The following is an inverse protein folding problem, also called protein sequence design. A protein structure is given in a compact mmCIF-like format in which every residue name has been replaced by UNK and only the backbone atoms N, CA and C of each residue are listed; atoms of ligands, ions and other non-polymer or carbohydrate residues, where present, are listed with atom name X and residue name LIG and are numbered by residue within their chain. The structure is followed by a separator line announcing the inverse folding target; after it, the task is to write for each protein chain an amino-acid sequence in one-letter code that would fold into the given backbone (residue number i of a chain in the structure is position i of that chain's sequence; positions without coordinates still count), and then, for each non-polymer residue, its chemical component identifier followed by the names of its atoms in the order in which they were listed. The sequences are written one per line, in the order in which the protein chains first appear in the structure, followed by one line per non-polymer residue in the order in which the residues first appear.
data_IF_410185748173
#
_entry.id   IF_410185748173
#
_cell.length_a   1.000
_cell.length_b   1.000
_cell.length_c   1.000
_cell.angle_alpha   90.00
_cell.angle_beta   90.00
_cell.angle_gamma   90.00
#
_symmetry.space_group_name_H-M   'P 1'
#
loop_
_entity.id
_entity.type
_entity.pdbx_description
1 polymer ?
#
# COMPACT_ATOMS: atom_id res chain seq x y z
N UNK A 1 -9.11 12.34 8.41
CA UNK A 1 -7.97 12.33 8.64
C UNK A 1 -6.89 13.03 7.48
N UNK A 2 -6.41 14.11 7.88
CA UNK A 2 -5.42 14.26 7.16
C UNK A 2 -4.58 13.80 6.69
N UNK A 3 -4.10 14.15 5.39
CA UNK A 3 -3.02 13.57 4.39
C UNK A 3 -1.59 13.43 5.04
N UNK A 4 -1.06 14.19 6.20
CA UNK A 4 0.09 14.51 7.23
C UNK A 4 -0.21 13.21 7.91
N UNK A 5 -1.33 12.82 8.62
CA UNK A 5 -1.72 11.81 9.19
C UNK A 5 -1.44 10.78 8.72
N UNK A 6 -1.84 10.73 7.12
CA UNK A 6 -1.49 9.55 6.85
C UNK A 6 -0.14 9.15 6.32
N UNK A 7 0.42 10.04 5.76
CA UNK A 7 1.94 9.63 5.59
C UNK A 7 2.58 9.26 7.03
N UNK A 8 2.34 9.76 7.97
CA UNK A 8 2.90 9.48 9.18
C UNK A 8 2.64 7.95 9.20
N UNK A 9 1.40 7.51 8.98
CA UNK A 9 0.80 6.20 9.61
C UNK A 9 1.05 4.86 7.87
N UNK A 10 1.85 5.54 7.12
CA UNK A 10 2.08 4.60 5.95
C UNK A 10 2.48 3.12 6.02
N UNK A 11 3.86 3.17 6.69
CA UNK A 11 4.66 2.28 7.04
C UNK A 11 3.96 1.31 8.08
N UNK A 12 2.91 1.90 9.18
CA UNK A 12 2.39 1.03 10.02
C UNK A 12 0.90 0.43 9.34
N UNK A 13 0.45 0.61 8.42
CA UNK A 13 -0.90 0.37 7.47
C UNK A 13 -0.08 -0.98 7.03
N UNK A 14 1.42 -1.21 6.33
CA UNK A 14 1.91 -2.15 5.72
C UNK A 14 2.80 -3.20 6.67
N UNK A 15 2.91 -2.46 7.60
CA UNK A 15 3.28 -3.49 8.98
C UNK A 15 1.80 -4.46 9.27
N UNK A 16 0.70 -3.50 9.07
CA UNK A 16 -0.95 -4.61 9.38
C UNK A 16 -1.27 -5.46 8.28
N UNK A 17 -0.94 -5.07 7.06
CA UNK A 17 -1.40 -6.06 5.66
C UNK A 17 0.16 -7.32 5.99
N UNK A 18 1.42 -7.09 6.12
CA UNK A 18 2.67 -7.83 6.42
C UNK A 18 1.75 -8.98 7.40
N UNK A 19 1.04 -8.73 8.61
CA UNK A 19 0.82 -9.87 9.55
C UNK A 19 -0.16 -10.56 9.13
N UNK A 20 -0.96 -10.31 7.99
CA UNK A 20 -2.38 -10.97 7.62
C UNK A 20 -2.13 -11.47 6.55
N UNK A 21 -0.62 -11.32 5.65
CA UNK A 21 -1.05 -11.63 4.17
C UNK A 21 0.01 -13.38 4.13
N UNK A 22 -0.01 -14.04 3.34
CA UNK A 22 0.87 -14.96 2.32
C UNK A 22 2.63 -14.36 2.49
N UNK A 23 2.98 -15.04 3.28
CA UNK A 23 4.90 -14.44 3.12
C UNK A 23 4.96 -14.87 1.97
N UNK A 24 5.11 -15.62 0.57
CA UNK A 24 4.80 -15.50 -0.65
C UNK A 24 4.73 -13.60 -1.29
N UNK A 25 4.06 -12.76 -0.63
CA UNK A 25 4.05 -11.39 -0.60
C UNK A 25 4.91 -11.03 -0.21
N UNK A 26 5.90 -10.69 0.96
CA UNK A 26 6.81 -10.03 1.28
C UNK A 26 7.14 -8.82 0.27
N UNK A 27 7.70 -9.59 -0.53
CA UNK A 27 8.61 -8.53 -1.69
C UNK A 27 7.57 -7.85 -2.66
N UNK A 28 5.88 -7.58 -2.48
CA UNK A 28 5.10 -6.45 -2.18
C UNK A 28 5.20 -5.79 -1.51
N UNK A 29 5.09 -5.65 -0.24
CA UNK A 29 5.26 -5.15 1.00
C UNK A 29 6.60 -4.46 0.84
N UNK A 30 7.86 -5.02 0.09
CA UNK A 30 8.95 -3.89 0.38
C UNK A 30 9.19 -3.39 -0.92
N UNK A 31 8.59 -2.99 -1.99
CA UNK A 31 8.09 -2.74 -2.99
C UNK A 31 7.73 -1.41 -2.74
N UNK A 32 6.47 -1.47 -1.64
CA UNK A 32 5.72 -0.23 -1.55
C UNK A 32 6.52 0.57 -0.33
N UNK A 33 7.15 -0.32 0.75
CA UNK A 33 7.76 0.47 1.44
C UNK A 33 8.94 1.68 0.99
N UNK A 34 9.51 0.78 -0.54
CA UNK A 34 10.04 2.10 -1.40
C UNK A 34 9.49 3.44 -1.61
N UNK A 35 7.94 3.05 -1.81
CA UNK A 35 7.22 4.48 -2.52
C UNK A 35 7.36 5.11 -1.41
N UNK A 36 7.51 6.63 -1.56
CA UNK A 36 7.07 7.89 -1.11
C UNK A 36 5.74 7.77 -0.71
N UNK A 37 5.03 7.88 0.24
CA UNK A 37 3.83 8.44 0.55
C UNK A 37 3.25 9.68 0.47
N UNK A 38 3.94 10.39 -0.08
CA UNK A 38 3.81 12.03 -0.54
C UNK A 38 3.22 12.06 -1.82
N UNK A 39 3.69 10.52 -2.54
CA UNK A 39 3.62 10.51 -4.42
C UNK A 39 2.03 10.15 -4.11
N UNK A 40 1.74 9.08 -2.93
CA UNK A 40 0.31 8.63 -3.21
C UNK A 40 -0.98 9.63 -2.90
N UNK A 41 -0.81 10.99 -1.97
CA UNK A 41 -2.04 11.52 -1.70
C UNK A 41 -1.25 13.05 -1.77
N UNK A 42 -2.26 13.96 -2.24
CA UNK A 42 -2.04 15.25 -2.10
C UNK A 42 -2.12 16.09 -1.13
N UNK A 43 -2.03 17.33 -0.69
CA UNK A 43 -2.45 18.21 0.15
C UNK A 43 -3.58 17.97 0.57
N UNK A 44 -4.63 18.44 -0.26
CA UNK A 44 -6.26 18.45 -0.51
C UNK A 44 -6.67 16.93 -0.19
N UNK A 45 -6.20 15.85 -0.09
CA UNK A 45 -6.41 14.67 -0.28
C UNK A 45 -6.79 14.44 1.93
N UNK A 46 -8.22 14.22 1.70
CA UNK A 46 -9.29 14.17 3.11
C UNK A 46 -9.55 12.76 2.95
N UNK A 47 -9.26 11.99 4.33
CA UNK A 47 -9.74 10.03 4.31
C UNK A 47 -10.96 10.91 5.40
N UNK A 48 -12.52 9.97 4.85
CA UNK A 48 -12.97 10.28 6.43
C UNK A 48 -12.57 9.71 7.77
N UNK A 49 -12.18 8.86 7.46
CA UNK A 49 -11.76 7.93 8.81
C UNK A 49 -10.29 7.04 8.64
N UNK A 50 -9.68 6.61 9.39
CA UNK A 50 -8.46 5.74 9.40
C UNK A 50 -8.41 4.63 8.55
N UNK A 51 -9.87 4.29 8.68
CA UNK A 51 -10.06 2.76 7.67
C UNK A 51 -9.91 3.37 6.25
N UNK A 52 -10.76 4.49 6.18
CA UNK A 52 -10.92 4.63 4.27
C UNK A 52 -9.29 4.89 4.18
N UNK A 53 -8.28 5.50 4.92
CA UNK A 53 -6.73 5.13 4.39
C UNK A 53 -6.13 3.84 4.41
N UNK A 54 -6.87 3.15 5.41
CA UNK A 54 -6.20 1.55 5.32
C UNK A 54 -6.46 0.97 4.09
N UNK A 55 -7.73 1.04 3.61
CA UNK A 55 -8.34 0.75 2.10
C UNK A 55 -7.91 1.26 0.87
N UNK A 56 -7.06 2.36 1.46
CA UNK A 56 -6.17 2.96 0.00
C UNK A 56 -4.78 2.21 0.13
N UNK A 57 -4.11 2.29 1.31
CA UNK A 57 -3.47 0.76 1.54
C UNK A 57 -3.35 -0.14 0.86
N UNK A 58 -4.30 -0.87 1.18
CA UNK A 58 -5.25 -2.13 1.33
C UNK A 58 -4.77 -2.34 -0.76
N UNK A 59 -5.90 -1.41 -1.33
CA UNK A 59 -6.20 -1.28 -2.55
C UNK A 59 -4.73 -1.33 -3.50
N UNK A 60 -3.58 -0.57 -3.01
CA UNK A 60 -1.88 -0.24 -3.28
C UNK A 60 -1.46 -1.50 -3.55
N UNK A 61 -1.09 -2.29 -2.57
CA UNK A 61 -1.33 -4.08 -2.32
C UNK A 61 -1.63 -4.69 -3.07
N UNK A 62 -3.06 -4.67 -3.51
CA UNK A 62 -3.74 -5.80 -4.30
C UNK A 62 -3.38 -5.50 -5.82
N UNK A 63 -3.15 -4.36 -6.71
CA UNK A 63 -2.98 -3.98 -7.61
C UNK A 63 -1.61 -4.45 -7.52
N UNK A 64 -0.27 -4.06 -7.10
CA UNK A 64 0.96 -4.37 -7.02
C UNK A 64 1.13 -5.93 -6.90
N UNK A 65 0.68 -6.53 -6.41
CA UNK A 65 0.00 -8.17 -6.46
C UNK A 65 -0.05 -8.84 -7.48
N UNK A 66 -1.02 -8.43 -8.38
CA UNK A 66 -1.74 -8.35 -9.95
C UNK A 66 -0.50 -8.10 -10.69
N UNK A 67 -0.07 -7.05 -10.79
CA UNK A 67 0.78 -6.99 -11.99
C UNK A 67 2.29 -7.27 -11.18
N UNK A 68 2.37 -7.98 -9.97
CA UNK A 68 3.83 -9.16 -9.96
C UNK A 68 3.36 -10.30 -10.60
N UNK A 69 2.30 -11.04 -10.73
CA UNK A 69 1.45 -11.90 -11.04
C UNK A 69 1.43 -12.07 -13.01
N UNK A 70 0.54 -10.92 -13.57
CA UNK A 70 1.15 -10.47 -14.48
C UNK A 70 2.25 -10.32 -15.25
N UNK A 71 3.60 -9.83 -14.74
CA UNK A 71 4.66 -10.15 -14.86
C UNK A 71 5.35 -11.50 -15.04
N UNK A 72 5.14 -12.08 -14.08
CA UNK A 72 5.70 -13.71 -14.04
C UNK A 72 4.47 -14.27 -15.61
N UNK A 73 3.47 -14.43 -15.70
CA UNK A 73 2.78 -14.94 -17.15
C UNK A 73 3.19 -14.54 -18.03
N UNK A 74 3.57 -12.99 -18.29
CA UNK A 74 3.83 -12.81 -20.05
C UNK A 74 4.94 -13.41 -20.10
N UNK A 75 6.18 -13.71 -19.04
CA UNK A 75 7.22 -14.09 -19.96
C UNK A 75 6.98 -15.61 -20.69
N UNK A 76 6.85 -15.92 -21.79
CA UNK A 76 6.12 -16.56 -22.82
C UNK A 76 7.02 -16.39 -24.43
#
# INVERSE_FOLDING_TARGET
MDSIIFIRKYESYLDEIHKVVKPEYQSVIEDLLQNDPHDLVTPDTWFNDASGARGLVWTLFLIKVRDKERAIDGGK
#
